data_IF_758093523834
#
_entry.id   IF_758093523834
#
_cell.length_a   1.000
_cell.length_b   1.000
_cell.length_c   1.000
_cell.angle_alpha   90.00
_cell.angle_beta   90.00
_cell.angle_gamma   90.00
#
_symmetry.space_group_name_H-M   'P 1'
#
loop_
_entity.id
_entity.type
_entity.pdbx_description
1 polymer ?
#
# COMPACT_ATOMS: atom_id res chain seq x y z
N UNK A 1 -6.38 8.16 13.15
CA UNK A 1 -6.56 7.66 14.29
C UNK A 1 -6.01 6.36 14.60
N UNK A 2 -6.11 5.41 13.58
CA UNK A 2 -5.40 3.98 14.67
C UNK A 2 -4.14 3.69 14.26
N UNK A 3 -3.22 4.98 13.64
CA UNK A 3 -1.42 4.54 14.32
C UNK A 3 -0.94 5.04 15.59
N UNK A 4 -1.70 5.52 16.65
CA UNK A 4 -1.19 5.73 17.70
C UNK A 4 -1.76 5.37 18.79
N UNK A 5 -2.85 3.96 18.40
CA UNK A 5 -3.84 3.47 19.70
C UNK A 5 -2.96 2.21 20.17
N UNK A 6 -2.20 1.92 21.00
CA UNK A 6 -1.69 0.41 21.24
C UNK A 6 -2.83 0.48 22.63
N UNK A 7 -2.91 -0.98 22.97
CA UNK A 7 -4.37 -1.12 23.95
C UNK A 7 -3.35 -1.19 25.22
N UNK A 8 -2.46 -0.26 25.43
CA UNK A 8 -2.20 -0.26 27.06
C UNK A 8 -2.63 0.85 27.91
N UNK A 9 -2.95 0.83 28.88
CA UNK A 9 -3.80 1.55 29.92
C UNK A 9 -2.19 3.01 30.23
N UNK A 10 -2.18 3.18 29.54
CA UNK A 10 -0.84 4.35 29.76
C UNK A 10 -1.64 5.63 29.38
N UNK A 11 -1.57 6.69 29.98
CA UNK A 11 -2.13 7.73 29.55
C UNK A 11 -1.21 8.60 28.24
N UNK A 12 -1.94 8.18 27.38
CA UNK A 12 -1.71 8.32 25.92
C UNK A 12 -1.48 10.13 25.82
N UNK A 13 -0.40 10.52 25.90
CA UNK A 13 -0.01 12.06 25.47
C UNK A 13 -0.01 12.34 23.74
N UNK A 14 -1.17 12.25 23.58
CA UNK A 14 -1.15 13.10 21.67
C UNK A 14 -0.28 14.09 21.53
N UNK A 15 0.86 13.60 20.82
CA UNK A 15 1.70 14.38 20.49
C UNK A 15 1.01 14.67 18.39
N UNK A 16 1.04 15.57 18.40
CA UNK A 16 0.56 16.20 16.60
C UNK A 16 1.70 16.08 15.74
N UNK A 17 2.90 16.17 16.06
CA UNK A 17 3.77 16.54 15.81
C UNK A 17 4.25 14.86 15.25
N UNK A 18 4.94 14.07 16.57
CA UNK A 18 4.92 12.79 16.17
C UNK A 18 3.62 12.53 15.32
N UNK A 19 2.49 12.46 15.21
CA UNK A 19 1.63 11.72 14.46
C UNK A 19 1.87 12.09 13.03
N UNK A 20 2.23 13.25 12.70
CA UNK A 20 2.47 13.76 11.31
C UNK A 20 3.28 13.43 10.95
N UNK A 21 4.84 13.27 11.47
CA UNK A 21 5.94 12.99 11.14
C UNK A 21 5.39 11.61 10.96
N UNK A 22 4.49 10.08 11.50
CA UNK A 22 4.66 9.24 11.51
C UNK A 22 4.23 9.54 10.03
N UNK A 23 3.18 9.83 9.95
CA UNK A 23 2.12 9.81 8.68
C UNK A 23 2.67 10.00 7.43
N UNK A 24 3.31 11.33 7.87
CA UNK A 24 4.73 11.20 6.03
C UNK A 24 5.45 10.33 5.83
N UNK A 25 5.87 9.70 6.74
CA UNK A 25 6.97 8.57 6.64
C UNK A 25 6.09 7.45 6.48
N UNK A 26 5.17 7.20 6.90
CA UNK A 26 5.07 5.50 6.80
C UNK A 26 3.77 5.74 5.48
N UNK A 27 2.69 6.51 5.78
CA UNK A 27 1.86 6.71 4.53
C UNK A 27 2.35 7.54 3.42
N UNK A 28 2.96 8.65 3.37
CA UNK A 28 3.33 9.04 2.00
C UNK A 28 4.91 8.35 1.56
N UNK A 29 5.59 8.20 2.35
CA UNK A 29 6.77 7.77 2.08
C UNK A 29 7.27 6.88 1.64
N UNK A 30 6.21 5.72 2.70
CA UNK A 30 6.11 4.41 2.15
C UNK A 30 5.36 3.60 1.37
N UNK A 31 3.77 3.74 1.85
CA UNK A 31 2.78 3.27 1.20
C UNK A 31 2.48 4.26 -0.32
N UNK A 32 2.36 5.57 -0.01
CA UNK A 32 1.71 5.73 -1.02
C UNK A 32 3.02 6.44 -2.36
N UNK A 33 4.23 6.23 -2.09
CA UNK A 33 5.11 6.17 -2.85
C UNK A 33 5.97 4.50 -3.31
N UNK A 34 5.78 3.96 -2.99
CA UNK A 34 5.40 2.22 -3.38
C UNK A 34 4.37 2.18 -5.13
N UNK A 35 3.10 2.57 -3.84
CA UNK A 35 2.06 2.91 -5.30
C UNK A 35 1.94 3.50 -6.32
N UNK A 36 2.79 4.50 -6.02
CA UNK A 36 2.50 5.96 -6.89
C UNK A 36 3.98 5.62 -7.89
N UNK A 37 4.89 4.99 -7.83
CA UNK A 37 5.98 4.61 -8.42
C UNK A 37 5.99 3.21 -9.14
N UNK A 38 5.34 2.05 -8.58
CA UNK A 38 4.69 1.05 -9.68
C UNK A 38 4.09 0.98 -10.60
N UNK A 39 2.56 1.51 -10.28
CA UNK A 39 2.03 1.92 -11.27
C UNK A 39 2.66 3.11 -12.42
N UNK A 40 2.54 4.33 -11.77
CA UNK A 40 4.02 4.94 -12.86
C UNK A 40 4.71 4.38 -13.40
N UNK A 41 5.56 3.81 -13.20
CA UNK A 41 6.42 3.28 -13.97
C UNK A 41 5.66 2.48 -15.28
N UNK A 42 4.33 1.13 -14.80
CA UNK A 42 3.94 0.59 -15.61
C UNK A 42 3.17 1.78 -16.49
N UNK A 43 2.57 2.63 -16.51
CA UNK A 43 1.99 3.34 -16.85
C UNK A 43 3.11 4.14 -18.34
N UNK A 44 4.20 4.49 -18.00
CA UNK A 44 5.39 4.94 -18.61
C UNK A 44 5.94 4.33 -19.12
N UNK A 45 6.22 3.12 -18.74
CA UNK A 45 7.20 1.83 -19.71
C UNK A 45 6.23 0.96 -20.30
N UNK A 46 4.94 0.46 -19.91
CA UNK A 46 3.92 -0.60 -20.38
C UNK A 46 2.74 -0.04 -21.32
N UNK A 47 2.78 1.67 -21.46
CA UNK A 47 1.63 2.13 -21.58
C UNK A 47 -0.17 1.33 -20.63
N UNK A 48 0.11 1.38 -19.29
CA UNK A 48 -0.63 1.11 -17.80
C UNK A 48 -0.97 -0.38 -18.36
N UNK A 49 -0.95 -1.05 -19.25
CA UNK A 49 -0.86 -2.45 -19.73
C UNK A 49 -0.06 -3.51 -18.50
N UNK A 50 -0.33 -4.19 -17.60
CA UNK A 50 0.42 -4.94 -17.23
C UNK A 50 1.01 -6.05 -18.25
N UNK A 51 2.12 -6.34 -18.06
CA UNK A 51 2.99 -7.33 -18.54
C UNK A 51 2.90 -8.90 -18.54
N UNK A 52 2.91 -9.66 -19.29
CA UNK A 52 3.09 -10.83 -18.68
C UNK A 52 4.98 -11.09 -18.00
N UNK A 53 4.81 -11.72 -16.84
CA UNK A 53 6.25 -12.25 -16.53
C UNK A 53 6.99 -12.63 -17.16
N UNK A 54 8.73 -12.33 -17.50
CA UNK A 54 9.12 -12.79 -18.30
C UNK A 54 10.47 -14.02 -17.58
N UNK A 55 10.73 -13.33 -16.97
CA UNK A 55 11.74 -14.46 -15.93
C UNK A 55 11.30 -14.56 -14.19
N UNK A 56 11.59 -15.82 -14.01
CA UNK A 56 11.17 -15.65 -12.23
C UNK A 56 12.34 -15.92 -11.63
N UNK A 57 12.83 -14.91 -10.63
CA UNK A 57 14.12 -15.43 -9.83
C UNK A 57 13.64 -15.38 -8.49
N UNK A 58 14.39 -15.68 -7.46
CA UNK A 58 14.41 -15.84 -6.54
C UNK A 58 13.82 -15.11 -5.77
N UNK A 59 13.41 -13.86 -6.04
CA UNK A 59 12.73 -12.03 -5.57
C UNK A 59 11.53 -12.34 -5.76
N UNK A 60 11.47 -12.89 -7.20
CA UNK A 60 9.64 -12.96 -7.56
C UNK A 60 8.86 -13.85 -6.70
N UNK A 61 9.63 -14.89 -6.57
CA UNK A 61 9.15 -15.98 -5.40
C UNK A 61 8.86 -15.41 -3.84
N UNK A 62 9.99 -14.80 -3.58
CA UNK A 62 9.54 -14.21 -2.09
C UNK A 62 8.38 -12.98 -2.21
N UNK A 63 8.67 -12.72 -3.23
CA UNK A 63 7.17 -11.08 -3.80
C UNK A 63 6.10 -12.16 -3.35
N UNK A 64 5.69 -13.44 -4.45
CA UNK A 64 4.48 -14.07 -4.25
C UNK A 64 4.31 -14.86 -3.13
N UNK A 65 5.23 -14.77 -2.70
CA UNK A 65 5.33 -16.06 -1.05
C UNK A 65 4.49 -14.61 -0.14
N UNK A 66 4.96 -13.59 -0.19
CA UNK A 66 4.59 -12.47 0.94
C UNK A 66 3.31 -11.88 0.14
N UNK A 67 2.81 -12.06 -1.34
CA UNK A 67 1.61 -11.66 -1.63
C UNK A 67 0.47 -12.81 -0.86
N UNK A 68 0.90 -14.12 -0.95
CA UNK A 68 -0.11 -15.13 -0.57
C UNK A 68 -0.37 -15.23 1.06
N UNK A 69 0.94 -14.60 1.63
CA UNK A 69 0.37 -14.69 2.90
C UNK A 69 0.45 -14.06 3.72
N UNK A 70 -0.19 -12.67 3.23
CA UNK A 70 -0.20 -11.47 4.09
C UNK A 70 -1.99 -11.23 4.66
N UNK A 71 -2.78 -12.31 3.93
CA UNK A 71 -4.05 -12.08 4.23
C UNK A 71 -4.43 -13.08 5.84
N UNK A 72 -3.69 -13.89 6.07
CA UNK A 72 -3.17 -15.05 6.81
C UNK A 72 -2.65 -13.97 8.09
N UNK A 73 -1.62 -12.90 7.93
CA UNK A 73 -0.86 -12.62 9.05
C UNK A 73 -1.51 -11.34 9.36
N UNK A 74 -2.07 -10.56 8.42
CA UNK A 74 -2.98 -9.28 8.87
C UNK A 74 -4.41 -10.36 10.09
N UNK A 75 -4.86 -11.36 9.61
CA UNK A 75 -6.66 -12.41 10.04
C UNK A 75 -5.37 -12.14 11.36
N UNK A 76 -4.63 -12.93 11.84
CA UNK A 76 -3.80 -13.55 12.87
C UNK A 76 -4.12 -12.43 13.80
N UNK A 77 -4.13 -10.90 13.95
CA UNK A 77 -3.68 -9.23 14.13
C UNK A 77 -4.94 -9.26 14.69
N UNK A 78 -5.92 -9.19 13.53
CA UNK A 78 -7.22 -8.51 13.68
C UNK A 78 -8.28 -9.87 14.49
N UNK A 79 -7.87 -10.83 14.32
CA UNK A 79 -8.85 -11.80 15.16
C UNK A 79 -8.41 -11.86 16.67
N UNK A 80 -7.25 -11.19 17.15
CA UNK A 80 -6.82 -10.85 18.56
C UNK A 80 -7.42 -9.40 18.64
N UNK A 81 -8.17 -8.58 18.23
CA UNK A 81 -8.27 -7.24 18.23
C UNK A 81 -7.21 -6.32 18.06
N UNK A 82 -5.89 -6.81 17.57
CA UNK A 82 -4.52 -6.37 17.43
C UNK A 82 -4.83 -5.16 16.51
N UNK A 83 -5.82 -4.34 15.91
CA UNK A 83 -5.64 -3.28 14.85
C UNK A 83 -4.28 -2.62 14.76
N UNK A 84 -4.19 -2.37 15.51
CA UNK A 84 -2.39 -1.62 15.46
C UNK A 84 -1.56 -2.35 15.01
N UNK A 85 -1.16 -3.71 15.18
CA UNK A 85 -0.40 -4.73 14.74
C UNK A 85 -0.88 -4.72 13.49
N UNK A 86 -2.29 -5.12 13.27
CA UNK A 86 -2.36 -5.61 11.80
C UNK A 86 -2.05 -4.26 10.65
N UNK A 87 -2.51 -3.14 11.11
CA UNK A 87 -1.63 -2.25 10.48
C UNK A 87 -0.13 -1.84 9.91
N UNK A 88 0.38 -2.10 11.28
CA UNK A 88 2.24 -2.01 11.22
C UNK A 88 2.54 -3.21 10.39
N UNK A 89 1.49 -4.50 10.42
CA UNK A 89 1.97 -5.93 9.25
C UNK A 89 1.58 -4.92 7.83
N UNK A 90 0.74 -4.48 7.77
CA UNK A 90 0.60 -3.87 5.97
C UNK A 90 1.69 -2.98 5.70
N UNK A 91 1.87 -2.35 6.19
CA UNK A 91 3.04 -1.10 5.93
C UNK A 91 4.63 -2.00 6.33
N UNK A 92 4.51 -2.60 6.77
CA UNK A 92 5.69 -3.73 6.42
C UNK A 92 5.88 -4.39 5.31
N UNK A 93 4.71 -4.51 4.92
CA UNK A 93 4.41 -5.66 3.52
C UNK A 93 4.40 -4.42 2.19
N UNK A 94 4.29 -2.86 2.40
CA UNK A 94 4.35 -2.06 1.65
C UNK A 94 6.10 -1.77 1.52
N UNK A 95 6.92 -1.86 2.54
CA UNK A 95 8.02 -1.69 2.98
C UNK A 95 9.07 -2.72 1.71
N UNK A 96 8.56 -4.22 2.23
CA UNK A 96 9.04 -4.81 1.42
C UNK A 96 9.02 -4.59 -0.15
N UNK A 97 8.14 -4.29 -0.53
CA UNK A 97 7.65 -4.13 -2.30
C UNK A 97 8.44 -3.31 -1.88
N UNK A 98 8.65 -1.67 -1.24
CA UNK A 98 9.47 -0.82 -1.90
C UNK A 98 10.93 -1.24 -1.72
N UNK A 99 11.71 -2.41 -0.99
CA UNK A 99 12.77 -3.04 -1.30
C UNK A 99 12.68 -3.52 -2.66
N UNK A 100 11.70 -4.54 -2.77
CA UNK A 100 12.22 -5.33 -3.85
C UNK A 100 11.52 -4.77 -5.69
N UNK A 101 11.36 -3.75 -5.18
CA UNK A 101 11.44 -2.53 -6.92
C UNK A 101 12.36 -1.88 -7.07
N UNK A 102 13.09 -1.92 -5.59
CA UNK A 102 14.86 -0.88 -6.06
C UNK A 102 15.49 -1.94 -6.21
N UNK A 103 15.13 -3.44 -5.39
CA UNK A 103 16.28 -4.33 -6.16
C UNK A 103 15.98 -4.73 -7.92
N UNK A 104 15.28 -4.81 -8.14
CA UNK A 104 15.03 -5.44 -9.68
C UNK A 104 15.10 -4.29 -10.54
N UNK A 105 15.84 -2.77 -10.09
CA UNK A 105 16.03 -2.50 -10.87
C UNK A 105 15.17 -1.70 -12.34
N UNK A 106 13.66 -1.50 -12.66
CA UNK A 106 12.89 -2.08 -13.86
C UNK A 106 13.12 -1.23 -14.65
N UNK A 107 13.78 0.00 -14.66
CA UNK A 107 14.75 0.95 -15.19
C UNK A 107 15.87 0.70 -16.06
N UNK A 108 16.13 -0.56 -15.39
CA UNK A 108 17.76 -0.91 -16.16
C UNK A 108 17.47 -2.21 -17.30
N UNK A 109 16.82 -2.67 -16.66
CA UNK A 109 16.21 -3.75 -17.84
C UNK A 109 14.84 -3.93 -17.70
N UNK A 110 14.08 -3.91 -19.16
CA UNK A 110 13.05 -4.50 -19.72
C UNK A 110 12.09 -6.02 -19.34
N UNK A 111 13.02 -6.60 -19.49
CA UNK A 111 12.67 -8.22 -19.37
C UNK A 111 12.57 -8.21 -17.55
N UNK A 112 13.65 -7.49 -17.00
CA UNK A 112 13.38 -7.40 -15.25
C UNK A 112 12.25 -6.66 -14.81
N UNK A 113 11.81 -5.47 -16.14
CA UNK A 113 10.65 -4.70 -15.35
C UNK A 113 9.18 -5.25 -15.68
N UNK A 114 9.21 -6.49 -16.53
CA UNK A 114 7.96 -6.99 -16.65
C UNK A 114 7.16 -7.62 -15.48
N UNK A 115 8.49 -8.52 -14.78
CA UNK A 115 8.06 -9.57 -13.61
C UNK A 115 7.95 -8.39 -12.53
N UNK A 116 8.69 -7.56 -12.25
CA UNK A 116 8.64 -6.95 -11.26
C UNK A 116 7.30 -5.90 -11.07
N UNK A 117 6.81 -5.31 -12.67
CA UNK A 117 5.60 -4.83 -12.72
C UNK A 117 4.32 -5.52 -12.49
N UNK A 118 4.86 -7.04 -13.12
CA UNK A 118 3.29 -8.10 -12.48
C UNK A 118 3.06 -8.02 -10.87
N UNK A 119 4.37 -8.11 -10.58
CA UNK A 119 3.97 -8.77 -8.70
C UNK A 119 3.81 -7.28 -8.36
N UNK A 120 4.42 -6.20 -7.85
CA UNK A 120 3.95 -4.27 -7.99
C UNK A 120 2.73 -4.25 -8.17
N UNK A 121 2.04 -4.75 -9.29
CA UNK A 121 0.66 -4.52 -9.46
C UNK A 121 -0.25 -5.30 -8.30
N UNK A 122 -0.05 -6.66 -8.37
CA UNK A 122 -0.86 -7.48 -7.60
C UNK A 122 -0.80 -7.51 -6.11
N UNK A 123 0.82 -6.74 -5.27
CA UNK A 123 0.85 -6.68 -4.33
C UNK A 123 0.43 -5.25 -4.16
N UNK A 124 -0.05 -3.72 -5.03
CA UNK A 124 -1.01 -3.05 -4.93
C UNK A 124 -2.69 -3.03 -4.71
N UNK A 125 -2.79 -4.70 -5.23
CA UNK A 125 -4.10 -5.00 -5.25
C UNK A 125 -4.55 -5.42 -3.50
N UNK A 126 -3.26 -6.20 -2.88
CA UNK A 126 -3.50 -6.73 -1.98
C UNK A 126 -3.49 -5.65 -0.98
N UNK A 127 -2.39 -4.68 -0.83
CA UNK A 127 -2.26 -3.40 -0.26
C UNK A 127 -3.79 -2.73 -0.02
N UNK A 128 -4.50 -2.26 -1.19
CA UNK A 128 -6.26 -1.69 -1.52
C UNK A 128 -6.80 -2.84 -0.60
N UNK A 129 -7.24 -4.02 -1.13
CA UNK A 129 -7.76 -4.77 0.65
C UNK A 129 -7.77 -4.73 1.65
N UNK A 130 -6.72 -5.04 1.78
CA UNK A 130 -5.80 -5.07 3.15
C UNK A 130 -6.01 -3.63 3.61
N UNK A 131 -6.53 -2.36 3.42
CA UNK A 131 -5.91 -1.12 3.95
C UNK A 131 -7.59 -0.27 4.03
N UNK A 132 -8.50 -1.12 3.09
CA UNK A 132 -9.81 -1.15 3.19
C UNK A 132 -10.77 -0.38 4.69
N UNK A 133 -10.95 -1.75 5.35
CA UNK A 133 -10.61 -1.30 6.98
C UNK A 133 -9.99 -0.32 8.04
N UNK A 134 -9.42 0.29 7.41
CA UNK A 134 -8.95 1.09 8.27
C UNK A 134 -8.27 2.34 7.14
N UNK A 135 -8.54 2.37 6.40
CA UNK A 135 -8.56 4.27 5.49
C UNK A 135 -9.17 3.62 3.82
N UNK A 136 -10.49 3.81 3.92
CA UNK A 136 -11.38 3.21 2.84
C UNK A 136 -11.11 4.17 1.87
N UNK A 137 -11.32 5.41 1.89
CA UNK A 137 -11.15 6.44 1.13
C UNK A 137 -9.79 6.19 -0.04
N UNK A 138 -8.88 5.99 1.12
CA UNK A 138 -7.50 5.81 0.27
C UNK A 138 -7.51 4.28 -0.40
N UNK A 139 -8.16 3.26 0.10
CA UNK A 139 -8.21 1.90 -0.71
C UNK A 139 -9.04 2.26 -1.78
N UNK A 140 -9.78 2.75 -1.50
CA UNK A 140 -10.83 3.00 -2.95
C UNK A 140 -10.05 4.23 -4.33
N UNK A 141 -9.36 4.62 -3.64
CA UNK A 141 -8.45 5.72 -4.63
C UNK A 141 -7.38 4.44 -5.40
N UNK A 142 -6.53 3.29 -4.74
CA UNK A 142 -5.97 2.70 -5.32
C UNK A 142 -6.73 1.71 -6.35
N UNK A 143 -7.66 1.19 -5.34
CA UNK A 143 -8.86 0.60 -6.32
C UNK A 143 -9.22 0.89 -8.03
N UNK A 144 -9.51 2.57 -7.68
CA UNK A 144 -9.38 2.79 -9.05
C UNK A 144 -8.38 3.55 -10.17
N UNK A 145 -7.10 3.14 -9.63
CA UNK A 145 -5.78 3.31 -9.67
C UNK A 145 -5.67 1.84 -10.64
N UNK A 146 -5.76 0.57 -10.22
CA UNK A 146 -5.86 -0.43 -10.58
C UNK A 146 -6.52 -0.81 -11.83
N UNK A 147 -7.76 -0.29 -12.17
CA UNK A 147 -8.87 0.25 -13.19
C UNK A 147 -9.66 -1.18 -12.94
N UNK A 148 -10.06 -1.86 -11.52
CA UNK A 148 -10.79 -2.30 -11.67
C UNK A 148 -12.22 -1.65 -11.22
N UNK A 149 -13.24 -2.31 -12.30
CA UNK A 149 -14.68 -1.73 -12.53
C UNK A 149 -15.64 -2.06 -11.05
N UNK A 150 -15.27 -3.52 -10.66
CA UNK A 150 -16.32 -3.72 -9.48
C UNK A 150 -15.70 -3.15 -8.29
N UNK A 151 -16.67 -2.86 -7.31
CA UNK A 151 -16.36 -2.37 -5.80
C UNK A 151 -15.42 -3.32 -5.19
N UNK A 152 -14.42 -2.54 -4.41
CA UNK A 152 -13.97 -3.29 -3.62
C UNK A 152 -14.86 -4.26 -2.75
N UNK A 153 -16.15 -3.77 -2.17
CA UNK A 153 -16.54 -4.56 -1.38
C UNK A 153 -16.89 -5.87 -1.91
N UNK A 154 -17.24 -5.85 -2.86
CA UNK A 154 -17.90 -6.99 -3.65
C UNK A 154 -16.52 -8.21 -3.79
N UNK A 155 -15.41 -8.26 -2.85
CA UNK A 155 -14.21 -8.45 -2.77
C UNK A 155 -14.32 -9.58 -1.72
N UNK A 156 -13.64 -10.85 -1.46
CA UNK A 156 -13.86 -11.88 -1.02
C UNK A 156 -12.57 -11.45 -0.05
N UNK A 157 -11.85 -11.25 1.35
CA UNK A 157 -10.84 -11.55 2.03
C UNK A 157 -10.14 -12.48 1.41
N UNK A 158 -10.19 -13.24 0.88
CA UNK A 158 -9.38 -14.26 0.46
C UNK A 158 -8.61 -13.68 -0.63
N UNK A 159 -9.24 -12.86 -1.48
CA UNK A 159 -8.96 -12.57 -2.32
C UNK A 159 -7.32 -11.20 -2.69
N UNK A 160 -7.15 -11.01 -0.81
CA UNK A 160 -5.76 -10.73 -0.76
C UNK A 160 -4.72 -11.38 -0.58
N UNK A 161 -4.97 -12.50 -0.48
CA UNK A 161 -3.79 -13.59 -0.84
C UNK A 161 -3.65 -14.17 -2.23
N UNK A 162 -4.63 -13.30 -3.22
CA UNK A 162 -3.90 -14.16 -4.55
C UNK A 162 -3.70 -13.01 -6.06
N UNK A 163 -2.74 -13.61 -6.87
CA UNK A 163 -2.52 -13.05 -8.07
C UNK A 163 -4.01 -13.21 -8.90
N UNK A 164 -4.19 -11.90 -8.60
CA UNK A 164 -5.39 -11.33 -8.89
C UNK A 164 -5.34 -10.54 -10.51
N UNK A 165 -4.42 -9.40 -10.38
CA UNK A 165 -4.47 -8.77 -11.71
C UNK A 165 -3.28 -9.94 -12.83
N UNK A 166 -3.85 -10.28 -14.22
CA UNK A 166 -3.51 -10.71 -15.17
C UNK A 166 -2.58 -10.35 -16.00
N UNK A 167 -1.97 -10.71 -16.53
CA UNK A 167 -1.07 -9.83 -17.68
C UNK A 167 -2.08 -9.70 -18.94
N UNK A 168 -1.71 -8.35 -19.59
CA UNK A 168 -2.73 -8.02 -20.12
C UNK A 168 -3.81 -6.76 -19.64
N UNK A 169 -4.52 -6.83 -18.16
CA UNK A 169 -4.86 -6.08 -17.40
C UNK A 169 -4.35 -4.71 -17.65
N UNK A 170 -5.61 -3.59 -18.07
CA UNK A 170 -5.16 -1.92 -18.11
C UNK A 170 -5.69 -1.82 -16.70
N UNK A 171 -4.61 -0.49 -16.70
CA UNK A 171 -4.17 0.12 -15.33
C UNK A 171 -5.66 1.50 -15.52
N UNK A 172 -6.07 1.86 -14.49
CA UNK A 172 -6.61 3.67 -14.45
C UNK A 172 -6.00 4.63 -14.93
N UNK A 173 -6.43 5.53 -14.44
CA UNK A 173 -5.70 7.06 -14.26
C UNK A 173 -4.86 6.89 -12.95
N UNK A 174 -3.42 6.79 -12.86
CA UNK A 174 -2.61 7.02 -11.76
C UNK A 174 -2.18 8.28 -11.31
N UNK A 175 -2.38 8.22 -10.27
CA UNK A 175 -2.04 9.95 -9.92
C UNK A 175 -1.92 9.73 -8.10
N UNK A 176 -1.20 10.81 -7.43
CA UNK A 176 -0.49 10.91 -6.30
C UNK A 176 -1.39 10.50 -5.15
N UNK A 177 -1.18 9.01 -4.19
CA UNK A 177 -2.06 8.56 -3.49
C UNK A 177 -2.49 9.40 -2.72
N UNK A 178 -1.32 9.81 -1.42
CA UNK A 178 -1.40 11.41 -0.29
C UNK A 178 -0.98 12.36 -0.89
N UNK A 179 -1.53 13.17 -0.47
CA UNK A 179 -1.29 14.58 -0.65
C UNK A 179 0.01 15.01 0.81
N UNK A 180 0.96 15.63 0.46
CA UNK A 180 1.93 16.07 1.39
C UNK A 180 1.03 16.89 2.82
N UNK A 181 1.22 16.40 4.28
CA UNK A 181 0.83 17.12 5.25
C UNK A 181 1.80 18.54 5.73
N UNK A 182 1.48 19.59 5.23
CA UNK A 182 1.99 21.13 5.44
C UNK A 182 2.06 20.70 7.23
N UNK A 183 3.49 21.57 7.62
CA UNK A 183 3.34 21.64 9.08
C UNK A 183 2.50 22.93 8.80
N UNK A 184 1.93 24.02 8.10
CA UNK A 184 1.33 25.00 8.54
C UNK A 184 0.02 24.35 8.69
N UNK A 185 -0.45 23.50 8.35
CA UNK A 185 -1.80 22.73 8.35
C UNK A 185 -1.89 22.00 9.84
N UNK A 186 -0.75 21.33 10.31
CA UNK A 186 -0.48 21.08 11.49
C UNK A 186 -0.55 21.93 12.75
N UNK A 187 -0.28 23.24 13.03
CA UNK A 187 0.19 24.44 13.68
C UNK A 187 -1.61 24.80 13.39
N UNK A 188 -2.16 25.00 12.09
CA UNK A 188 -3.59 25.49 12.27
C UNK A 188 -4.17 24.64 12.88
N UNK A 189 -3.98 23.04 12.92
CA UNK A 189 -4.64 22.02 13.88
C UNK A 189 -4.87 22.46 15.33
N UNK A 190 -3.53 22.51 15.57
CA UNK A 190 -3.01 22.75 17.14
C UNK A 190 -3.80 24.13 17.61
N UNK A 191 -4.14 25.08 16.85
CA UNK A 191 -4.52 26.29 17.25
C UNK A 191 -6.09 26.20 17.51
N UNK A 192 -6.65 25.63 16.77
CA UNK A 192 -7.94 25.30 16.67
C UNK A 192 -8.54 24.38 18.24
N UNK A 193 -7.41 22.99 18.35
CA UNK A 193 -7.65 22.71 19.44
C UNK A 193 -7.53 22.93 20.70
N UNK A 194 -6.80 23.83 21.04
CA UNK A 194 -6.35 24.86 22.25
C UNK A 194 -7.36 26.03 22.43
N UNK A 195 -8.32 26.39 21.28
CA UNK A 195 -9.62 26.97 21.41
C UNK A 195 -10.46 26.63 21.97
N UNK A 196 -10.80 24.94 22.41
CA UNK A 196 -11.96 24.54 22.62
C UNK A 196 -11.58 23.40 24.22
#
# INVERSE_FOLDING_TARGET
MLFITPYSQDDLNFDLDDFAARINSELIGNLGNFVNRSLGFAVRTFGGIIPEPAHHDSRDEEAREEITQIAGEIDAHMALHHTDRALKRLIKFSASFNQYFQYKEPWKDREAARSCIFYSANAVHSIALALYPFMPNAAGRIWRQLGIKQEITSKSWNQLSTISIKPGHKLGDVYPLFKKVDMDDIERQKTALKEH
#
